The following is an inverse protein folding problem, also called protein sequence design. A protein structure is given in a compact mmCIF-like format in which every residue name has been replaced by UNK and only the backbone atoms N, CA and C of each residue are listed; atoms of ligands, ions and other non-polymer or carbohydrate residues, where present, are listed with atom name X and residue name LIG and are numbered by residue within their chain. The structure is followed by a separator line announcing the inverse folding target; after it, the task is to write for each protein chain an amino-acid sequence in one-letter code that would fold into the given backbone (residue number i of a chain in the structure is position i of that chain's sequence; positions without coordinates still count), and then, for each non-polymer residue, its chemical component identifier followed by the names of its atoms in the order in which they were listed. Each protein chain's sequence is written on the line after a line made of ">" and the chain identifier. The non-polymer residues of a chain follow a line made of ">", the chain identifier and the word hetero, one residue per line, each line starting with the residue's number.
data_IF_156383220947
#
_entry.id   IF_156383220947
#
_cell.length_a   1.000
_cell.length_b   1.000
_cell.length_c   1.000
_cell.angle_alpha   90.00
_cell.angle_beta   90.00
_cell.angle_gamma   90.00
#
_symmetry.space_group_name_H-M   'P 1'
#
loop_
_entity.id
_entity.type
_entity.pdbx_description
1 polymer ?
#
# COMPACT_ATOMS: atom_id res chain seq x y z
N UNK A 1 -16.05 4.44 10.02
CA UNK A 1 -16.88 4.88 11.41
C UNK A 1 -17.67 3.97 12.39
N UNK A 2 -18.91 3.22 11.28
CA UNK A 2 -19.35 2.12 12.26
C UNK A 2 -18.99 0.96 12.88
N UNK A 3 -17.59 0.54 12.23
CA UNK A 3 -17.11 -0.49 12.86
C UNK A 3 -16.75 -0.59 14.43
N UNK A 4 -15.59 1.02 14.51
CA UNK A 4 -15.22 0.79 16.33
C UNK A 4 -15.75 1.30 16.93
N UNK A 5 -16.95 1.84 16.54
CA UNK A 5 -18.49 2.64 17.67
C UNK A 5 -19.12 1.02 18.36
N UNK A 6 -19.37 0.04 17.12
CA UNK A 6 -20.07 -1.32 17.41
C UNK A 6 -19.30 -1.89 18.67
N UNK A 7 -17.62 -1.99 18.50
CA UNK A 7 -16.67 -2.92 19.21
C UNK A 7 -16.47 -2.37 20.25
N UNK A 8 -16.36 -0.60 20.49
CA UNK A 8 -16.04 0.26 21.48
C UNK A 8 -16.96 0.01 22.51
N UNK A 9 -18.70 0.16 22.15
CA UNK A 9 -20.10 -0.36 22.66
C UNK A 9 -19.99 -1.32 23.20
N UNK A 10 -19.88 -2.74 22.52
CA UNK A 10 -19.34 -3.93 22.88
C UNK A 10 -18.52 -4.38 24.13
N UNK A 11 -17.26 -3.57 24.15
CA UNK A 11 -16.11 -4.05 25.36
C UNK A 11 -16.77 -2.80 26.56
N UNK A 12 -17.20 -1.81 26.10
CA UNK A 12 -17.79 -1.16 27.55
C UNK A 12 -18.91 -1.81 28.10
N UNK A 13 -19.66 -2.43 27.58
CA UNK A 13 -20.68 -3.15 27.68
C UNK A 13 -20.34 -4.39 28.87
N UNK A 14 -19.04 -4.95 28.29
CA UNK A 14 -18.49 -6.52 29.21
C UNK A 14 -18.11 -5.37 30.55
N UNK A 15 -17.47 -4.35 30.36
CA UNK A 15 -16.38 -3.41 30.82
C UNK A 15 -17.12 -3.01 32.33
N UNK A 16 -17.91 -4.00 33.33
CA UNK A 16 -18.16 -3.98 34.64
C UNK A 16 -17.22 -2.38 35.65
N UNK A 17 -17.65 -1.53 35.92
CA UNK A 17 -16.93 -0.31 36.79
C UNK A 17 -17.81 -0.40 37.89
N UNK A 18 -17.04 -0.73 38.63
CA UNK A 18 -16.82 -0.65 40.00
C UNK A 18 -16.73 0.35 40.81
N UNK A 19 -18.30 1.04 41.34
CA UNK A 19 -17.97 2.59 42.03
C UNK A 19 -17.44 2.69 43.21
N UNK A 20 -16.38 1.43 43.91
CA UNK A 20 -15.59 1.44 44.92
C UNK A 20 -13.91 1.84 44.24
N UNK A 21 -14.32 1.46 43.03
CA UNK A 21 -12.72 1.28 42.88
C UNK A 21 -11.70 3.18 42.57
N UNK A 22 -10.80 3.51 42.87
CA UNK A 22 -9.71 4.36 42.68
C UNK A 22 -9.94 4.63 41.24
N UNK A 23 -10.45 6.29 41.22
CA UNK A 23 -10.60 6.86 40.00
C UNK A 23 -9.38 6.31 38.72
N UNK A 24 -8.22 6.78 39.45
CA UNK A 24 -7.04 6.23 38.59
C UNK A 24 -6.97 5.12 37.59
N UNK A 25 -7.35 3.83 38.69
CA UNK A 25 -7.91 2.32 38.51
C UNK A 25 -9.07 2.15 37.42
N UNK A 26 -10.05 3.07 37.15
CA UNK A 26 -11.01 3.32 36.45
C UNK A 26 -10.63 3.74 35.31
N UNK A 27 -9.86 4.86 35.58
CA UNK A 27 -9.72 5.64 34.06
C UNK A 27 -8.54 4.91 33.50
N UNK A 28 -7.57 4.25 34.11
CA UNK A 28 -6.86 3.13 33.59
C UNK A 28 -7.53 2.08 32.13
N UNK A 29 -8.00 0.93 33.33
CA UNK A 29 -9.27 0.18 32.82
C UNK A 29 -10.17 1.09 31.47
N UNK A 30 -10.62 1.81 31.80
CA UNK A 30 -11.20 2.55 30.39
C UNK A 30 -10.32 2.95 29.44
N UNK A 31 -9.30 3.57 29.30
CA UNK A 31 -7.94 4.25 28.37
C UNK A 31 -7.43 2.79 27.84
N UNK A 32 -7.95 1.39 28.31
CA UNK A 32 -7.36 0.19 27.80
C UNK A 32 -8.46 -0.17 27.04
N UNK A 33 -9.46 -0.22 27.56
CA UNK A 33 -10.40 -0.25 26.64
C UNK A 33 -10.60 0.15 24.92
N UNK A 34 -10.29 1.78 25.64
CA UNK A 34 -10.00 2.55 24.60
C UNK A 34 -8.85 2.25 23.35
N UNK A 35 -7.80 1.96 23.81
CA UNK A 35 -7.11 1.32 23.01
C UNK A 35 -7.30 0.37 22.04
N UNK A 36 -7.81 -0.75 23.19
CA UNK A 36 -7.72 -2.10 22.77
C UNK A 36 -9.19 -1.95 21.20
N UNK A 37 -10.10 -1.44 21.50
CA UNK A 37 -10.97 -1.40 20.31
C UNK A 37 -10.81 -0.33 19.46
N UNK A 38 -9.49 0.46 19.59
CA UNK A 38 -9.03 1.29 18.46
C UNK A 38 -7.93 0.58 17.85
N UNK A 39 -7.26 -0.58 18.27
CA UNK A 39 -5.91 -1.02 18.14
C UNK A 39 -6.72 -2.27 16.98
N UNK A 40 -8.35 -2.93 17.36
CA UNK A 40 -8.72 -4.11 16.44
C UNK A 40 -9.52 -3.26 15.22
N UNK A 41 -9.81 -1.97 15.39
CA UNK A 41 -10.24 -1.22 13.83
C UNK A 41 -9.13 -0.54 13.60
N UNK A 42 -7.86 -0.24 14.06
CA UNK A 42 -7.19 0.29 12.98
C UNK A 42 -6.88 0.06 12.20
N UNK A 43 -7.60 0.61 11.12
CA UNK A 43 -7.85 0.24 9.41
C UNK A 43 -6.18 0.61 8.74
N UNK A 44 -5.57 -0.09 8.95
CA UNK A 44 -4.19 -0.32 8.03
C UNK A 44 -4.62 -0.38 6.36
N UNK A 45 -5.43 1.03 5.98
CA UNK A 45 -5.57 0.93 4.59
C UNK A 45 -4.83 1.82 3.96
N UNK A 46 -3.44 1.47 3.81
CA UNK A 46 -3.00 1.71 2.27
C UNK A 46 -4.01 1.92 1.27
N UNK A 47 -4.53 2.78 0.56
CA UNK A 47 -4.69 2.53 -1.04
C UNK A 47 -4.07 1.30 -1.66
N UNK A 48 -4.16 0.22 -1.73
CA UNK A 48 -3.82 -0.77 -2.75
C UNK A 48 -4.13 -0.39 -3.65
N UNK A 49 -3.67 -1.01 -5.20
CA UNK A 49 -3.94 -0.75 -6.52
C UNK A 49 -5.18 -1.64 -7.02
N UNK A 50 -6.02 -1.06 -7.49
CA UNK A 50 -7.04 -1.70 -7.86
C UNK A 50 -7.31 -3.02 -8.43
N UNK A 51 -5.89 -3.72 -9.13
CA UNK A 51 -5.44 -4.86 -9.65
C UNK A 51 -5.10 -5.81 -8.69
N UNK A 52 -4.59 -5.36 -7.01
CA UNK A 52 -4.35 -6.19 -6.27
C UNK A 52 -5.49 -7.22 -5.81
N UNK A 53 -5.45 -8.40 -5.85
CA UNK A 53 -5.81 -9.50 -5.24
C UNK A 53 -6.35 -9.32 -3.91
N UNK A 54 -7.58 -9.28 -3.66
CA UNK A 54 -7.45 -9.84 -1.71
C UNK A 54 -6.47 -10.96 -1.27
N UNK A 55 -6.13 -12.20 -2.08
CA UNK A 55 -5.45 -13.01 -1.27
C UNK A 55 -3.85 -12.12 -1.56
N UNK A 56 -3.34 -11.54 -2.58
CA UNK A 56 -2.58 -10.59 -2.46
C UNK A 56 -2.25 -9.81 -1.03
N UNK A 57 -3.31 -8.95 -1.14
CA UNK A 57 -3.43 -7.92 0.06
C UNK A 57 -3.26 -8.65 1.48
N UNK A 58 -4.13 -9.60 1.83
CA UNK A 58 -3.15 -10.22 2.91
C UNK A 58 -2.35 -10.88 3.14
N UNK A 59 -1.13 -10.98 2.54
CA UNK A 59 0.02 -11.69 2.45
C UNK A 59 0.97 -9.69 3.16
N UNK A 60 0.55 -8.59 2.04
CA UNK A 60 0.92 -7.55 2.39
C UNK A 60 1.08 -7.18 3.61
N UNK A 61 -0.53 -7.57 4.29
CA UNK A 61 -1.02 -7.08 5.78
C UNK A 61 0.28 -8.27 6.50
N UNK A 62 0.16 -9.29 6.62
CA UNK A 62 1.46 -10.17 7.10
C UNK A 62 2.34 -9.46 7.28
N UNK A 63 3.23 -9.05 6.08
CA UNK A 63 4.49 -8.70 6.60
C UNK A 63 4.40 -6.99 7.22
N UNK A 64 3.51 -6.49 7.20
CA UNK A 64 3.12 -5.20 7.66
C UNK A 64 3.42 -5.50 8.78
N UNK A 65 2.54 -6.62 9.50
CA UNK A 65 2.27 -6.68 11.26
C UNK A 65 3.87 -7.48 11.38
N UNK A 66 4.28 -8.25 10.58
CA UNK A 66 5.56 -9.06 10.88
C UNK A 66 6.30 -8.01 11.40
N UNK A 67 6.80 -6.42 10.26
CA UNK A 67 7.45 -5.37 10.41
C UNK A 67 7.27 -4.53 12.25
N UNK A 68 5.76 -4.56 12.06
CA UNK A 68 5.53 -3.96 13.19
C UNK A 68 5.44 -4.30 14.53
N UNK A 69 5.46 -5.68 14.68
CA UNK A 69 6.01 -6.30 15.29
C UNK A 69 7.89 -5.91 16.49
N UNK A 70 8.46 -5.52 15.00
CA UNK A 70 9.82 -5.60 15.28
C UNK A 70 10.46 -6.73 14.79
N UNK A 71 11.49 -6.57 13.93
CA UNK A 71 12.55 -8.06 13.65
C UNK A 71 13.74 -8.66 14.38
N UNK A 72 13.19 -9.31 15.84
CA UNK A 72 14.46 -9.21 16.37
C UNK A 72 15.60 -10.32 15.98
N UNK A 73 14.74 -11.63 15.11
CA UNK A 73 15.81 -12.91 15.49
C UNK A 73 15.65 -13.13 13.91
N UNK A 74 17.07 -13.30 13.34
CA UNK A 74 17.18 -14.22 12.16
C UNK A 74 16.10 -14.50 11.51
N UNK A 75 15.32 -15.85 11.96
CA UNK A 75 13.89 -16.08 11.41
C UNK A 75 12.95 -15.28 10.93
N UNK A 76 12.56 -14.11 11.80
CA UNK A 76 11.81 -12.73 11.13
C UNK A 76 12.32 -12.31 10.22
N UNK A 77 13.85 -12.19 10.00
CA UNK A 77 14.14 -11.32 8.65
C UNK A 77 14.15 -12.26 7.60
N UNK A 78 14.14 -13.37 7.62
CA UNK A 78 14.36 -14.82 6.74
C UNK A 78 12.56 -14.94 6.11
N UNK A 79 11.73 -14.57 6.74
CA UNK A 79 10.08 -14.58 6.92
C UNK A 79 9.75 -13.54 6.00
N UNK A 80 10.49 -12.38 6.41
CA UNK A 80 10.30 -11.33 6.35
C UNK A 80 10.73 -10.78 4.65
N UNK A 81 11.71 -11.56 3.88
CA UNK A 81 12.21 -12.17 2.97
C UNK A 81 11.58 -12.70 1.81
N UNK A 82 10.89 -13.61 2.79
CA UNK A 82 9.77 -14.65 2.03
C UNK A 82 8.74 -14.36 1.64
N UNK A 83 8.28 -13.24 2.26
CA UNK A 83 6.98 -12.57 2.04
C UNK A 83 6.99 -11.34 1.20
N UNK A 84 8.67 -10.95 1.21
CA UNK A 84 8.40 -9.59 0.47
C UNK A 84 8.47 -10.42 -1.15
N UNK A 85 9.71 -11.80 -1.08
CA UNK A 85 9.24 -12.11 -2.51
C UNK A 85 8.15 -13.07 -3.31
N UNK A 86 6.91 -13.56 -1.84
CA UNK A 86 6.11 -14.14 -2.29
C UNK A 86 4.88 -12.50 -2.50
N UNK A 87 4.71 -11.75 -2.28
CA UNK A 87 4.39 -10.02 -2.65
C UNK A 87 4.27 -9.96 -4.02
N UNK A 88 5.86 -9.83 -3.93
CA UNK A 88 6.71 -9.25 -5.87
C UNK A 88 5.81 -10.56 -6.62
N UNK A 89 5.96 -11.68 -6.39
CA UNK A 89 5.17 -12.70 -7.30
C UNK A 89 4.06 -12.52 -7.82
N UNK A 90 2.99 -12.16 -6.41
CA UNK A 90 1.97 -12.29 -6.54
C UNK A 90 1.55 -11.10 -7.26
N UNK A 91 1.97 -9.80 -6.93
CA UNK A 91 1.69 -8.34 -7.55
C UNK A 91 1.68 -8.41 -9.14
N UNK A 92 2.97 -9.59 -9.48
CA UNK A 92 3.43 -9.94 -10.98
C UNK A 92 2.37 -10.65 -12.13
N UNK A 93 2.17 -11.53 -10.89
CA UNK A 93 0.38 -12.58 -11.31
C UNK A 93 -0.49 -11.67 -11.64
N UNK A 94 -1.00 -10.55 -10.24
CA UNK A 94 -2.45 -9.97 -10.32
C UNK A 94 -2.07 -8.87 -11.37
N UNK A 95 -1.66 -8.08 -11.76
CA UNK A 95 -0.75 -7.65 -13.17
C UNK A 95 -1.00 -8.31 -14.49
N UNK A 96 -0.77 -9.26 -14.75
CA UNK A 96 -0.76 -9.93 -15.69
C UNK A 96 -1.82 -10.39 -15.83
N UNK A 97 -2.97 -11.09 -15.21
CA UNK A 97 -4.50 -11.40 -14.97
C UNK A 97 -5.17 -10.02 -15.27
N UNK A 98 -4.78 -8.82 -14.75
CA UNK A 98 -5.38 -7.51 -15.07
C UNK A 98 -5.20 -7.43 -16.86
N UNK A 99 -3.78 -7.56 -17.17
CA UNK A 99 -3.88 -7.00 -18.76
C UNK A 99 -4.07 -7.74 -19.65
N UNK A 100 -4.17 -9.08 -18.96
CA UNK A 100 -5.05 -10.50 -19.65
C UNK A 100 -6.70 -9.49 -20.03
N UNK A 101 -6.98 -9.68 -19.20
CA UNK A 101 -8.30 -8.88 -18.97
C UNK A 101 -9.10 -7.89 -19.78
N UNK A 102 -7.96 -6.79 -19.54
CA UNK A 102 -7.47 -5.63 -20.85
C UNK A 102 -7.92 -6.36 -22.44
N UNK A 103 -6.91 -7.34 -22.22
CA UNK A 103 -6.72 -7.44 -23.92
C UNK A 103 -7.95 -8.47 -24.34
N UNK A 104 -8.29 -9.37 -23.49
CA UNK A 104 -10.15 -10.06 -23.72
C UNK A 104 -11.15 -8.92 -23.91
N UNK A 105 -10.82 -7.95 -22.97
CA UNK A 105 -11.98 -6.52 -23.41
C UNK A 105 -12.07 -6.01 -24.97
N UNK A 106 -10.35 -5.95 -25.13
CA UNK A 106 -10.11 -4.93 -26.02
C UNK A 106 -10.66 -5.69 -27.34
N UNK A 107 -10.38 -7.31 -27.62
CA UNK A 107 -10.50 -8.35 -28.55
C UNK A 107 -12.24 -7.84 -28.56
N UNK A 108 -13.31 -8.06 -27.37
CA UNK A 108 -14.46 -7.90 -27.88
C UNK A 108 -14.84 -6.39 -28.36
N UNK A 109 -14.41 -5.41 -27.74
CA UNK A 109 -14.70 -3.94 -28.52
C UNK A 109 -13.87 -3.96 -29.82
N UNK A 110 -12.74 -4.39 -30.40
CA UNK A 110 -12.88 -4.73 -31.94
C UNK A 110 -13.54 -5.47 -32.66
N UNK A 111 -14.51 -6.71 -32.43
CA UNK A 111 -15.52 -7.27 -32.71
C UNK A 111 -16.95 -6.33 -32.83
N UNK A 112 -16.86 -5.42 -31.96
CA UNK A 112 -17.92 -4.75 -31.89
C UNK A 112 -17.74 -2.98 -32.71
N UNK A 113 -16.81 -3.36 -33.22
CA UNK A 113 -16.12 -1.76 -34.23
C UNK A 113 -16.33 -0.53 -32.76
N UNK A 114 -16.46 -0.56 -31.79
CA UNK A 114 -15.77 0.61 -30.87
C UNK A 114 -14.53 1.18 -30.78
N UNK A 115 -14.17 2.14 -31.78
CA UNK A 115 -13.08 1.99 -32.11
C UNK A 115 -12.41 3.17 -31.46
N UNK A 116 -13.36 3.84 -30.79
CA UNK A 116 -12.83 5.56 -29.59
C UNK A 116 -12.23 4.30 -28.14
N UNK A 117 -13.17 3.01 -27.75
CA UNK A 117 -12.70 2.49 -26.25
C UNK A 117 -11.55 1.61 -27.04
N UNK A 118 -11.52 1.12 -27.86
CA UNK A 118 -10.14 0.40 -28.76
C UNK A 118 -9.02 1.01 -28.21
N UNK A 119 -9.13 2.31 -28.93
CA UNK A 119 -7.86 3.42 -28.78
C UNK A 119 -8.04 3.60 -27.41
N UNK A 120 -8.60 4.08 -26.85
CA UNK A 120 -8.58 4.65 -25.21
C UNK A 120 -7.49 3.22 -24.69
N UNK A 121 -7.90 2.02 -24.71
CA UNK A 121 -7.73 1.13 -23.67
C UNK A 121 -6.01 0.82 -24.49
N UNK A 122 -5.67 0.71 -26.07
CA UNK A 122 -4.64 0.63 -26.42
C UNK A 122 -3.66 1.71 -25.82
N UNK A 123 -3.92 2.83 -26.20
CA UNK A 123 -2.92 3.95 -25.29
C UNK A 123 -3.05 3.68 -24.10
N UNK A 124 -3.76 3.20 -22.83
CA UNK A 124 -3.67 3.23 -21.52
C UNK A 124 -2.51 1.56 -21.44
N UNK A 125 -2.51 0.78 -22.37
CA UNK A 125 -1.38 -0.41 -22.30
C UNK A 125 -0.39 0.28 -22.54
N UNK A 126 0.18 1.23 -23.61
CA UNK A 126 0.96 1.88 -24.32
C UNK A 126 1.49 2.53 -24.00
N UNK A 127 1.08 3.29 -22.63
CA UNK A 127 1.21 4.53 -22.08
C UNK A 127 2.94 4.77 -21.59
N UNK A 128 3.65 4.96 -22.00
CA UNK A 128 5.21 4.95 -21.54
C UNK A 128 5.07 5.62 -20.43
N UNK A 129 5.55 5.91 -19.17
CA UNK A 129 5.53 6.38 -17.97
C UNK A 129 6.84 7.68 -18.66
N UNK A 130 6.68 8.99 -18.81
CA UNK A 130 7.45 10.04 -18.99
C UNK A 130 7.82 10.43 -17.52
N UNK A 131 8.98 10.46 -17.22
CA UNK A 131 9.24 10.96 -15.73
C UNK A 131 9.89 12.49 -16.50
N UNK A 132 9.11 13.35 -15.41
CA UNK A 132 9.68 14.56 -15.51
C UNK A 132 11.16 15.14 -15.42
N UNK A 133 11.89 14.97 -16.48
CA UNK A 133 12.93 15.75 -16.49
C UNK A 133 13.26 16.72 -15.37
N UNK A 134 13.99 16.34 -14.31
CA UNK A 134 14.35 17.71 -13.47
C UNK A 134 15.39 18.36 -14.08
N UNK A 135 15.06 19.64 -14.09
CA UNK A 135 16.39 20.73 -15.04
C UNK A 135 17.22 21.09 -13.82
N UNK A 136 18.39 20.73 -14.00
CA UNK A 136 19.68 21.02 -12.96
C UNK A 136 20.62 21.97 -13.08
N UNK A 137 21.03 22.69 -12.82
CA UNK A 137 22.44 23.75 -12.79
C UNK A 137 23.12 22.72 -12.76
N UNK A 138 24.31 22.90 -14.10
CA UNK A 138 25.76 22.55 -13.85
C UNK A 138 26.66 23.60 -12.97
N UNK A 139 27.79 23.04 -13.52
CA UNK A 139 28.98 23.85 -12.16
C UNK A 139 29.13 25.31 -12.70
N UNK A 140 29.17 25.50 -13.94
CA UNK A 140 28.52 26.84 -14.93
C UNK A 140 27.69 27.55 -14.64
N UNK A 141 26.70 27.16 -13.89
CA UNK A 141 25.29 27.63 -14.04
C UNK A 141 24.54 27.60 -14.82
N UNK A 142 25.23 26.59 -16.10
CA UNK A 142 24.03 26.10 -16.95
C UNK A 142 22.62 25.20 -16.95
N UNK A 143 21.25 25.50 -17.38
CA UNK A 143 20.15 24.81 -17.22
C UNK A 143 20.54 23.34 -18.03
N UNK A 144 20.94 22.23 -17.24
CA UNK A 144 21.13 20.76 -17.65
C UNK A 144 19.63 20.27 -17.96
N UNK A 145 19.14 20.26 -18.66
CA UNK A 145 17.39 19.31 -18.99
C UNK A 145 17.61 18.10 -19.97
N UNK A 146 18.47 17.56 -20.41
CA UNK A 146 18.92 16.24 -20.88
C UNK A 146 19.37 14.88 -20.16
N UNK A 147 18.44 13.78 -19.72
CA UNK A 147 18.53 13.34 -18.99
C UNK A 147 19.74 12.54 -18.49
N UNK A 148 21.24 12.63 -19.43
CA UNK A 148 22.33 11.84 -19.11
C UNK A 148 22.83 12.91 -18.35
N UNK A 149 22.88 14.28 -18.90
CA UNK A 149 23.93 15.16 -18.12
C UNK A 149 23.34 15.58 -16.55
N UNK A 150 21.75 15.30 -16.32
CA UNK A 150 21.04 15.32 -15.09
C UNK A 150 21.38 14.30 -13.90
N UNK A 151 21.38 12.82 -14.88
CA UNK A 151 21.86 12.08 -13.97
C UNK A 151 23.29 11.84 -13.77
N UNK A 152 24.41 12.63 -14.49
CA UNK A 152 25.99 12.59 -14.27
C UNK A 152 26.23 13.68 -13.27
N UNK A 153 25.01 14.64 -12.95
CA UNK A 153 25.08 15.84 -12.00
C UNK A 153 24.79 15.63 -10.96
N UNK A 154 23.67 14.52 -10.72
CA UNK A 154 23.71 13.83 -9.56
C UNK A 154 24.61 12.67 -9.26
N UNK A 155 25.39 12.05 -9.57
CA UNK A 155 26.34 11.03 -9.27
C UNK A 155 27.41 12.56 -8.53
N UNK A 156 27.59 13.14 -9.05
CA UNK A 156 28.69 14.15 -8.51
C UNK A 156 28.21 14.30 -6.82
N UNK A 157 27.09 14.72 -7.01
CA UNK A 157 26.20 15.16 -5.73
C UNK A 157 26.46 13.69 -4.80
N UNK A 158 26.07 12.50 -4.68
CA UNK A 158 26.10 11.49 -4.02
C UNK A 158 27.23 10.48 -3.66
N UNK A 159 27.93 11.45 -4.45
CA UNK A 159 29.90 10.98 -4.76
C UNK A 159 30.37 11.33 -2.94
#
# INVERSE_FOLDING_TARGET
>A
YGRFKKTFENKIKEYRSDPAKDPEVSWSGLKKVIVEAAKENAVHNTLMKDFISKDTEDVIVERRILKGKGMFSEEDRQRYSDLSAEIQRRCRRDKTAQINNICDELERHSVRHETKDLFQKVKHLTRTRTFKTCAIKSEEGVLLTETKQVLSRWNQYCS
#
